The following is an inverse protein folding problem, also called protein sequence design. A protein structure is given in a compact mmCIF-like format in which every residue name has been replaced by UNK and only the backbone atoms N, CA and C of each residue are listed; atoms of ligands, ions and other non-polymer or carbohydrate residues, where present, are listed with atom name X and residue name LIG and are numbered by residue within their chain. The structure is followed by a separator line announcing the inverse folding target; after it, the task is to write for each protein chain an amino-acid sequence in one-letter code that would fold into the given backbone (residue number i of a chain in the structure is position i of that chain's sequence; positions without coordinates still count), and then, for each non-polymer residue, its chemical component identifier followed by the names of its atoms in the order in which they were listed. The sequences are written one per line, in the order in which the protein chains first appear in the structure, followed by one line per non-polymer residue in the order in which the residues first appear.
data_IF_265423180422
#
_entry.id   IF_265423180422
#
_cell.length_a   1.000
_cell.length_b   1.000
_cell.length_c   1.000
_cell.angle_alpha   90.00
_cell.angle_beta   90.00
_cell.angle_gamma   90.00
#
_symmetry.space_group_name_H-M   'P 1'
#
loop_
_entity.id
_entity.type
_entity.pdbx_description
1 polymer ?
#
# COMPACT_ATOMS: atom_id res chain seq x y z
N UNK A 1 -4.88 -14.97 17.03
CA UNK A 1 -4.60 -13.42 16.83
C UNK A 1 -6.04 -12.68 16.95
N UNK A 2 -6.03 -12.15 18.19
CA UNK A 2 -7.63 -11.74 18.43
C UNK A 2 -7.79 -10.22 17.90
N UNK A 3 -9.06 -10.39 18.09
CA UNK A 3 -10.07 -9.16 17.37
C UNK A 3 -9.15 -7.62 17.72
N UNK A 4 -8.32 -6.99 18.46
CA UNK A 4 -7.68 -5.92 18.53
C UNK A 4 -6.49 -5.12 18.40
N UNK A 5 -5.61 -6.12 18.11
CA UNK A 5 -4.22 -5.72 18.24
C UNK A 5 -3.15 -6.08 16.88
N UNK A 6 -3.83 -5.57 15.79
CA UNK A 6 -2.48 -5.40 14.90
C UNK A 6 -1.05 -5.02 14.79
N UNK A 7 -1.19 -4.32 15.89
CA UNK A 7 0.39 -3.88 16.45
C UNK A 7 0.79 -4.76 16.75
N UNK A 8 3.12 -4.90 16.38
CA UNK A 8 3.38 -6.22 16.52
C UNK A 8 5.07 -5.15 17.48
N UNK A 9 5.90 -5.89 17.46
CA UNK A 9 7.04 -5.53 17.90
C UNK A 9 8.00 -5.67 16.70
N UNK A 10 8.95 -4.84 16.55
CA UNK A 10 10.00 -5.31 15.63
C UNK A 10 10.55 -6.64 15.81
N UNK A 11 10.71 -7.39 16.99
CA UNK A 11 10.69 -9.01 16.92
C UNK A 11 10.18 -9.90 16.74
N UNK A 12 8.84 -9.33 16.02
CA UNK A 12 8.09 -10.22 15.40
C UNK A 12 7.95 -9.89 14.12
N UNK A 13 9.13 -9.13 13.40
CA UNK A 13 8.60 -9.06 12.38
C UNK A 13 9.42 -9.90 11.01
N UNK A 14 8.63 -10.49 10.23
CA UNK A 14 9.40 -11.46 9.36
C UNK A 14 9.39 -10.95 7.86
N UNK A 15 10.20 -11.20 7.44
CA UNK A 15 10.27 -10.86 5.43
C UNK A 15 9.29 -11.42 4.79
N UNK A 16 8.62 -11.05 4.01
CA UNK A 16 7.70 -10.97 3.50
C UNK A 16 6.27 -10.32 4.24
N UNK A 17 6.09 -10.10 5.39
CA UNK A 17 5.09 -9.15 6.14
C UNK A 17 4.69 -8.08 5.37
N UNK A 18 3.40 -8.07 5.05
CA UNK A 18 2.99 -6.79 4.66
C UNK A 18 2.11 -5.76 5.95
N UNK A 19 3.14 -4.48 6.25
CA UNK A 19 3.08 -3.48 7.57
C UNK A 19 2.28 -2.38 7.39
N UNK A 20 1.86 -1.97 8.17
CA UNK A 20 1.64 -0.25 7.85
C UNK A 20 1.73 0.44 8.91
N UNK A 21 1.58 1.40 8.84
CA UNK A 21 1.66 2.12 10.11
C UNK A 21 0.48 3.72 9.82
N UNK A 22 -0.56 3.78 10.78
CA UNK A 22 -0.91 5.24 10.76
C UNK A 22 -0.21 6.67 11.14
N UNK A 23 -0.85 7.45 9.90
CA UNK A 23 -0.33 8.65 9.99
C UNK A 23 -2.00 9.49 10.21
N UNK A 24 -1.05 11.21 10.15
CA UNK A 24 -2.06 11.95 10.58
C UNK A 24 -3.62 11.80 11.04
N UNK A 25 -3.42 11.69 12.30
CA UNK A 25 -4.34 11.36 13.54
C UNK A 25 -5.31 9.96 12.52
N UNK A 26 -4.60 9.04 12.28
CA UNK A 26 -5.08 7.56 12.32
C UNK A 26 -6.38 8.03 10.60
N UNK A 27 -5.80 8.80 10.47
CA UNK A 27 -6.74 9.40 8.62
C UNK A 27 -6.08 8.52 7.46
N UNK A 28 -5.05 8.26 7.55
CA UNK A 28 -3.97 7.48 6.70
C UNK A 28 -3.36 6.53 6.96
N UNK A 29 -3.34 5.20 6.70
CA UNK A 29 -2.16 3.48 6.41
C UNK A 29 -1.17 3.95 5.71
N UNK A 30 0.23 4.38 5.43
CA UNK A 30 1.36 3.91 4.64
C UNK A 30 1.63 2.58 4.76
N UNK A 31 1.44 1.85 3.57
CA UNK A 31 1.88 0.29 3.67
C UNK A 31 2.77 0.24 3.11
N UNK A 32 3.74 -1.30 3.32
CA UNK A 32 5.13 -1.56 2.86
C UNK A 32 4.85 -3.29 2.93
N UNK A 33 5.71 -3.63 2.14
CA UNK A 33 6.08 -5.20 2.74
C UNK A 33 7.37 -5.08 3.39
N UNK A 34 8.15 -5.28 4.11
CA UNK A 34 9.00 -5.96 5.34
C UNK A 34 9.99 -6.95 4.30
N UNK A 35 11.44 -6.41 3.43
CA UNK A 35 11.97 -7.36 2.81
C UNK A 35 13.30 -7.93 3.77
N UNK A 36 13.32 -7.81 4.73
CA UNK A 36 14.17 -8.33 5.83
C UNK A 36 15.26 -6.93 6.42
N UNK A 37 16.35 -7.46 7.03
CA UNK A 37 17.65 -6.12 7.23
C UNK A 37 17.38 -4.69 7.94
N UNK A 38 15.82 -4.56 8.38
CA UNK A 38 15.52 -3.55 8.95
C UNK A 38 14.93 -2.80 7.45
N UNK A 39 14.96 -3.24 6.45
CA UNK A 39 14.24 -2.76 5.27
C UNK A 39 12.60 -2.61 4.64
N UNK A 40 12.04 -1.81 3.72
CA UNK A 40 10.86 -2.11 3.70
C UNK A 40 10.63 -1.55 2.22
N UNK A 41 10.42 -2.46 1.40
CA UNK A 41 9.68 -1.54 0.20
C UNK A 41 7.92 -1.25 0.10
N UNK A 42 7.89 -0.08 -0.60
CA UNK A 42 6.80 0.54 -0.61
C UNK A 42 6.70 1.32 -1.90
N UNK A 43 5.38 1.95 -2.17
CA UNK A 43 4.85 2.82 -2.93
C UNK A 43 4.36 4.17 -2.87
N UNK A 44 5.14 4.83 -3.28
CA UNK A 44 4.97 6.71 -3.09
C UNK A 44 4.87 7.71 -3.84
N UNK A 45 4.08 8.29 -3.57
CA UNK A 45 3.72 9.77 -4.44
C UNK A 45 5.35 10.66 -4.30
N UNK A 46 5.88 10.93 -5.20
CA UNK A 46 7.15 12.09 -4.93
C UNK A 46 6.80 12.92 -4.91
N UNK A 47 7.73 13.93 -3.91
CA UNK A 47 7.58 15.23 -3.56
C UNK A 47 8.11 16.27 -4.62
N UNK A 48 6.62 16.65 -4.96
CA UNK A 48 6.49 17.85 -5.41
C UNK A 48 5.20 18.22 -5.94
N UNK A 49 4.53 17.21 -6.59
CA UNK A 49 3.21 17.22 -6.92
C UNK A 49 1.75 17.38 -6.08
N UNK A 50 1.07 18.50 -5.96
CA UNK A 50 0.12 19.45 -5.64
C UNK A 50 -0.66 18.38 -6.10
N UNK A 51 -2.05 18.01 -5.99
CA UNK A 51 -2.74 17.09 -6.49
C UNK A 51 -3.70 17.89 -7.31
N UNK A 52 -3.23 19.31 -7.91
CA UNK A 52 -3.69 19.78 -8.73
C UNK A 52 -5.84 20.38 -8.07
N UNK A 53 -6.04 19.27 -6.89
CA UNK A 53 -7.56 19.20 -6.24
C UNK A 53 -7.54 20.77 -5.33
N UNK A 54 -6.51 21.34 -4.72
CA UNK A 54 -6.64 22.56 -4.09
C UNK A 54 -7.54 22.12 -2.99
N UNK A 55 -7.52 20.54 -2.31
CA UNK A 55 -7.71 20.00 -1.25
C UNK A 55 -7.16 20.59 -0.20
N UNK A 56 -7.82 20.44 1.33
CA UNK A 56 -7.26 20.36 2.34
C UNK A 56 -6.32 19.15 2.76
N UNK A 57 -6.95 18.01 1.68
CA UNK A 57 -5.78 16.27 1.85
C UNK A 57 -4.54 16.42 1.27
N UNK A 58 -4.33 17.94 0.14
CA UNK A 58 -3.11 17.48 -0.61
C UNK A 58 -1.92 18.08 0.48
N UNK A 59 -2.19 18.73 1.65
CA UNK A 59 -1.49 19.03 3.29
C UNK A 59 -1.26 18.21 3.73
N UNK A 60 -2.19 17.00 3.32
CA UNK A 60 -2.23 16.13 4.87
C UNK A 60 -1.34 14.24 4.33
N UNK A 61 -1.08 14.28 3.03
CA UNK A 61 -0.51 13.60 2.32
C UNK A 61 0.50 13.69 2.32
N UNK A 62 1.43 14.76 2.92
CA UNK A 62 2.77 15.31 3.15
C UNK A 62 4.19 14.29 3.03
N UNK A 63 3.93 13.95 2.07
CA UNK A 63 5.31 13.09 1.85
C UNK A 63 5.17 11.45 2.80
N UNK A 64 4.99 10.46 2.38
CA UNK A 64 5.08 9.39 2.04
C UNK A 64 6.57 8.72 2.14
N UNK A 65 7.39 10.10 1.66
CA UNK A 65 8.97 10.18 1.68
C UNK A 65 9.58 10.20 3.45
N UNK A 66 10.58 9.52 3.31
CA UNK A 66 11.02 9.71 4.78
C UNK A 66 11.42 10.87 5.49
N UNK A 67 10.96 11.33 6.04
CA UNK A 67 11.90 12.90 6.70
C UNK A 67 12.21 12.35 8.04
N UNK A 68 13.12 11.75 8.13
CA UNK A 68 13.75 11.90 9.52
C UNK A 68 15.04 13.06 9.28
N UNK A 69 14.47 14.17 9.95
CA UNK A 69 15.78 14.99 10.47
C UNK A 69 15.78 16.71 9.84
N UNK A 70 14.86 16.55 8.96
CA UNK A 70 14.86 18.15 8.02
C UNK A 70 16.20 18.02 7.47
N UNK A 71 16.65 18.62 6.36
CA UNK A 71 17.80 18.92 5.25
C UNK A 71 18.99 18.79 6.08
N UNK A 72 19.31 18.72 7.00
CA UNK A 72 20.59 19.26 7.83
C UNK A 72 21.03 17.30 8.78
N UNK A 73 20.08 16.58 8.63
CA UNK A 73 20.60 14.88 9.21
C UNK A 73 19.72 13.75 8.72
N UNK A 74 20.47 13.87 7.34
CA UNK A 74 19.94 12.60 6.30
C UNK A 74 19.97 11.02 7.06
N UNK A 75 19.01 10.33 7.04
CA UNK A 75 19.27 9.22 7.52
C UNK A 75 20.42 8.15 6.88
N UNK A 76 21.53 7.70 7.66
CA UNK A 76 22.30 7.27 6.68
C UNK A 76 22.49 6.15 5.89
N UNK A 77 21.18 4.81 6.63
CA UNK A 77 20.78 3.98 5.48
C UNK A 77 20.20 4.11 4.67
N UNK A 78 19.02 5.19 4.40
CA UNK A 78 18.79 5.41 3.15
C UNK A 78 18.85 6.97 2.11
N UNK A 79 19.85 8.07 2.78
CA UNK A 79 20.49 9.07 1.98
C UNK A 79 19.31 9.93 2.16
N UNK A 80 19.46 11.07 1.15
CA UNK A 80 18.40 11.67 0.80
C UNK A 80 17.27 10.95 -0.34
N UNK A 81 16.36 10.39 -0.24
CA UNK A 81 15.60 10.34 -0.96
C UNK A 81 14.28 11.09 -1.17
N UNK A 82 14.67 12.15 -1.39
CA UNK A 82 13.25 13.11 -1.09
C UNK A 82 12.40 13.35 -2.29
N UNK A 83 13.13 12.89 -3.60
CA UNK A 83 12.58 13.32 -4.73
C UNK A 83 12.35 11.81 -5.65
N UNK A 84 12.38 10.59 -5.05
CA UNK A 84 11.93 9.55 -5.14
C UNK A 84 10.60 9.06 -5.49
N UNK A 85 10.05 8.87 -6.64
CA UNK A 85 8.30 8.86 -6.80
C UNK A 85 8.57 7.10 -7.25
N UNK A 86 6.88 6.58 -6.87
CA UNK A 86 6.68 5.16 -7.15
C UNK A 86 7.25 4.28 -6.24
N UNK A 87 8.04 3.32 -6.75
CA UNK A 87 8.43 2.35 -5.46
C UNK A 87 9.80 2.27 -5.36
N UNK A 88 9.52 2.38 -3.88
CA UNK A 88 10.90 3.00 -3.71
C UNK A 88 11.33 1.90 -2.42
N UNK A 89 12.58 1.60 -1.87
CA UNK A 89 13.04 0.87 -0.59
C UNK A 89 13.40 1.95 0.25
N UNK A 90 13.04 2.01 1.76
CA UNK A 90 13.52 2.83 2.52
C UNK A 90 13.88 1.99 4.00
N UNK A 91 14.17 2.25 4.88
CA UNK A 91 14.60 1.57 6.17
C UNK A 91 13.55 1.42 7.09
N UNK A 92 13.16 0.83 7.98
CA UNK A 92 11.81 0.75 8.66
C UNK A 92 11.58 2.15 9.87
N UNK A 93 12.72 2.78 10.31
CA UNK A 93 12.70 3.90 10.70
C UNK A 93 11.94 4.83 10.44
N UNK A 94 12.19 5.51 8.98
CA UNK A 94 12.04 5.93 7.42
C UNK A 94 10.37 5.72 7.37
N UNK A 95 10.11 4.39 6.74
CA UNK A 95 9.07 3.72 6.86
C UNK A 95 7.80 3.98 7.67
N UNK A 96 8.42 4.01 8.93
CA UNK A 96 7.44 4.51 10.21
C UNK A 96 7.15 5.78 10.69
N UNK A 97 8.28 6.63 10.36
CA UNK A 97 8.08 8.36 10.37
C UNK A 97 7.85 8.55 12.10
N UNK A 98 7.88 7.98 12.54
CA UNK A 98 7.98 8.25 14.31
C UNK A 98 6.37 7.63 14.68
N UNK A 99 5.94 6.88 13.87
CA UNK A 99 4.38 6.07 14.23
C UNK A 99 4.72 4.58 14.46
N UNK A 100 3.74 3.91 15.14
CA UNK A 100 3.39 2.52 15.27
C UNK A 100 3.67 1.86 14.28
N UNK A 101 4.35 0.20 14.56
CA UNK A 101 4.28 -0.40 13.12
C UNK A 101 3.23 -1.95 13.54
N UNK A 102 2.52 -1.75 12.57
CA UNK A 102 1.24 -3.09 12.43
C UNK A 102 1.47 -3.82 11.57
N UNK A 103 0.75 -5.23 11.42
CA UNK A 103 0.68 -5.94 10.02
C UNK A 103 -0.46 -6.28 9.75
N UNK A 104 -0.62 -5.89 8.50
CA UNK A 104 -2.09 -6.35 8.03
C UNK A 104 -2.24 -8.33 7.85
N UNK A 105 -3.65 -7.99 8.12
CA UNK A 105 -3.78 -9.86 8.08
C UNK A 105 -4.56 -9.91 6.95
N UNK A 106 -4.16 -11.40 6.55
CA UNK A 106 -4.64 -12.01 5.07
C UNK A 106 -5.51 -13.37 5.75
N UNK A 107 -6.68 -13.99 4.51
CA UNK A 107 -7.32 -15.00 4.81
C UNK A 107 -8.05 -15.04 6.00
N UNK A 108 -8.67 -13.69 6.67
CA UNK A 108 -9.13 -13.61 7.66
C UNK A 108 -11.11 -14.14 7.72
N UNK A 109 -11.33 -14.34 8.77
CA UNK A 109 -12.92 -14.94 7.85
C UNK A 109 -13.99 -14.16 7.97
N UNK A 110 -14.81 -14.18 7.21
CA UNK A 110 -16.10 -12.88 6.91
C UNK A 110 -15.97 -12.02 8.18
N UNK A 111 -16.98 -12.70 9.33
CA UNK A 111 -16.76 -12.52 10.46
C UNK A 111 -15.51 -11.57 10.67
N UNK A 112 -14.60 -11.57 11.11
CA UNK A 112 -13.47 -11.03 11.82
C UNK A 112 -13.61 -9.83 10.59
N UNK A 113 -13.65 -9.68 9.18
CA UNK A 113 -13.26 -8.37 8.47
C UNK A 113 -14.62 -7.56 8.46
N UNK A 114 -15.60 -8.26 8.97
CA UNK A 114 -16.81 -7.15 9.23
C UNK A 114 -16.48 -6.96 10.80
N UNK A 115 -15.79 -7.32 11.92
CA UNK A 115 -15.87 -7.53 12.76
C UNK A 115 -15.22 -5.56 12.79
N UNK A 116 -13.74 -5.48 11.91
CA UNK A 116 -12.98 -4.59 12.02
C UNK A 116 -12.96 -3.49 11.95
N UNK A 117 -13.12 -2.28 13.17
CA UNK A 117 -13.78 -1.54 12.55
C UNK A 117 -13.70 -0.09 11.11
N UNK A 118 -12.06 -0.49 10.63
CA UNK A 118 -11.48 0.19 9.87
C UNK A 118 -10.89 -0.56 8.40
N UNK A 119 -11.06 -0.01 7.51
CA UNK A 119 -10.76 -0.79 6.16
C UNK A 119 -8.84 -0.60 5.89
N UNK A 120 -8.18 -1.12 5.52
CA UNK A 120 -7.17 -1.21 5.53
C UNK A 120 -6.47 -1.67 6.23
N UNK A 121 -6.68 -2.75 6.78
CA UNK A 121 -6.03 -3.30 7.90
C UNK A 121 -6.18 -5.50 7.44
N UNK A 122 -7.08 -5.64 6.73
CA UNK A 122 -7.34 -7.19 6.71
C UNK A 122 -8.19 -7.20 5.45
N UNK A 123 -7.58 -8.56 4.91
CA UNK A 123 -8.50 -9.29 3.44
C UNK A 123 -8.79 -10.85 4.01
N UNK A 124 -9.83 -11.34 3.37
CA UNK A 124 -10.17 -12.33 3.45
C UNK A 124 -9.25 -13.46 1.76
N UNK A 125 -8.76 -12.25 0.91
CA UNK A 125 -7.94 -12.96 0.44
C UNK A 125 -6.67 -13.81 1.18
N UNK A 126 -6.66 -15.14 0.71
CA UNK A 126 -5.08 -15.59 1.44
C UNK A 126 -4.06 -14.84 0.60
N UNK A 127 -2.86 -15.17 1.60
CA UNK A 127 -1.45 -14.37 0.74
C UNK A 127 -0.67 -15.55 -0.18
N UNK A 128 0.36 -14.88 -0.76
CA UNK A 128 1.35 -15.76 -1.52
C UNK A 128 2.40 -16.14 -0.25
N UNK A 129 2.92 -17.58 -0.91
CA UNK A 129 4.49 -17.33 -0.06
C UNK A 129 5.85 -16.44 0.13
N UNK A 130 6.16 -16.07 1.55
CA UNK A 130 7.00 -15.14 1.54
C UNK A 130 7.59 -14.66 0.62
N UNK A 131 8.46 -15.70 -0.23
CA UNK A 131 9.68 -15.58 -1.21
C UNK A 131 9.18 -15.09 -2.51
N UNK A 132 7.46 -15.49 -2.78
CA UNK A 132 6.80 -15.14 -3.95
C UNK A 132 6.90 -13.48 -3.84
N UNK A 133 6.42 -13.43 -2.33
CA UNK A 133 6.29 -11.62 -2.26
C UNK A 133 7.23 -10.83 -2.21
N UNK A 134 8.16 -11.39 -1.26
CA UNK A 134 9.66 -10.66 -1.56
C UNK A 134 10.02 -10.87 -2.99
N UNK A 135 9.84 -11.61 -3.60
CA UNK A 135 10.56 -11.66 -5.15
C UNK A 135 9.75 -10.82 -6.08
N UNK A 136 8.05 -10.38 -5.63
CA UNK A 136 7.16 -9.44 -6.91
C UNK A 136 7.80 -8.22 -5.99
N UNK A 137 7.87 -8.52 -5.03
CA UNK A 137 8.02 -6.64 -4.35
C UNK A 137 9.58 -6.28 -4.95
N UNK A 138 10.61 -6.98 -5.10
CA UNK A 138 11.79 -6.59 -5.78
C UNK A 138 12.05 -6.02 -6.95
N UNK A 139 11.26 -7.19 -7.64
CA UNK A 139 10.49 -7.04 -9.08
C UNK A 139 10.54 -5.53 -9.41
N UNK A 140 9.46 -5.11 -8.96
CA UNK A 140 8.44 -3.68 -8.56
C UNK A 140 9.59 -2.89 -8.43
N UNK A 141 10.01 -2.79 -7.69
CA UNK A 141 11.58 -1.89 -6.84
C UNK A 141 12.35 -1.94 -8.24
N UNK A 142 12.92 -2.80 -8.79
CA UNK A 142 14.14 -2.63 -9.45
C UNK A 142 13.42 -2.22 -11.19
N UNK A 143 12.44 -2.67 -11.28
CA UNK A 143 11.50 -2.02 -12.90
C UNK A 143 11.06 -0.59 -12.37
N UNK A 144 11.08 0.58 -11.33
CA UNK A 144 9.98 1.05 -10.96
C UNK A 144 8.31 0.93 -11.50
N UNK A 145 8.34 -0.40 -11.39
CA UNK A 145 7.36 -0.69 -12.35
C UNK A 145 5.75 -0.88 -11.60
N UNK A 146 5.21 0.36 -10.77
CA UNK A 146 3.88 0.19 -10.33
C UNK A 146 2.58 0.91 -10.59
N UNK A 147 3.26 1.39 -12.26
CA UNK A 147 2.16 2.79 -12.86
C UNK A 147 2.53 3.84 -11.87
N UNK A 148 1.69 5.24 -11.99
CA UNK A 148 1.33 6.34 -11.21
C UNK A 148 0.61 6.01 -10.20
N UNK A 149 1.17 6.94 -9.28
CA UNK A 149 0.46 6.47 -8.01
C UNK A 149 -1.16 7.79 -7.81
N UNK A 150 -2.25 7.24 -7.56
CA UNK A 150 -3.54 7.69 -7.21
C UNK A 150 -3.48 7.94 -5.53
N UNK A 151 -4.01 8.36 -5.27
CA UNK A 151 -4.47 8.45 -3.32
C UNK A 151 -5.47 7.56 -3.61
N UNK A 152 -6.48 7.70 -4.20
CA UNK A 152 -7.60 7.19 -3.80
C UNK A 152 -7.95 5.63 -4.74
N UNK A 153 -6.95 5.49 -5.66
CA UNK A 153 -6.89 3.86 -6.80
C UNK A 153 -5.50 3.68 -6.61
N UNK A 154 -5.05 3.55 -7.59
CA UNK A 154 -3.42 2.66 -7.69
C UNK A 154 -2.37 3.65 -6.05
N UNK A 155 -2.17 3.19 -5.12
CA UNK A 155 -1.37 3.53 -3.70
C UNK A 155 -0.54 2.41 -3.21
N UNK A 156 -0.43 3.13 -1.94
CA UNK A 156 0.68 2.17 -1.31
C UNK A 156 -0.26 0.62 -0.47
N UNK A 157 -1.68 0.57 -0.29
CA UNK A 157 -2.21 -0.20 -0.27
C UNK A 157 -2.57 -1.25 -1.49
N UNK A 158 -2.86 -0.65 -2.26
CA UNK A 158 -2.75 -1.79 -3.90
C UNK A 158 -1.68 -1.97 -3.87
N UNK A 159 -0.68 -1.72 -3.92
CA UNK A 159 1.19 -2.12 -3.77
C UNK A 159 1.57 -3.17 -2.96
N UNK A 160 1.09 -3.12 -1.58
CA UNK A 160 1.65 -4.04 -0.73
C UNK A 160 0.33 -5.71 -0.87
N UNK A 161 -1.20 -5.16 -1.21
CA UNK A 161 -2.17 -6.08 -1.42
C UNK A 161 -1.54 -7.37 -2.76
N UNK A 162 -0.73 -5.82 -3.83
CA UNK A 162 -0.71 -7.15 -5.03
C UNK A 162 0.84 -7.65 -4.74
N UNK A 163 1.59 -7.45 -4.04
CA UNK A 163 2.32 -7.63 -4.03
C UNK A 163 2.56 -9.06 -3.00
N UNK A 164 1.52 -9.21 -2.37
CA UNK A 164 0.79 -9.74 -0.88
C UNK A 164 0.11 -11.21 -1.99
N UNK A 165 -0.56 -10.97 -3.12
CA UNK A 165 -1.64 -11.90 -3.67
C UNK A 165 -1.52 -11.97 -4.51
N UNK A 166 -0.71 -11.45 -5.88
CA UNK A 166 -0.80 -11.07 -7.55
C UNK A 166 -2.04 -10.80 -8.05
N UNK A 167 -3.02 -10.69 -6.74
CA UNK A 167 -4.72 -10.05 -7.61
C UNK A 167 -4.45 -8.48 -7.84
N UNK A 168 -4.83 -8.59 -8.93
CA UNK A 168 -5.86 -7.43 -9.50
C UNK A 168 -7.18 -7.54 -9.69
N UNK A 169 -8.09 -5.94 -10.04
CA UNK A 169 -8.94 -5.93 -10.19
C UNK A 169 -9.76 -5.25 -11.06
N UNK A 170 -10.43 -5.92 -11.87
CA UNK A 170 -11.10 -5.22 -13.08
C UNK A 170 -10.47 -4.94 -14.71
N UNK A 171 -11.22 -4.84 -15.86
CA UNK A 171 -11.23 -5.03 -17.02
C UNK A 171 -10.50 -3.20 -17.64
N UNK A 172 -10.15 -2.55 -17.25
CA UNK A 172 -9.31 -1.15 -17.32
C UNK A 172 -8.36 -0.79 -16.20
N UNK A 173 -7.41 -1.70 -15.38
CA UNK A 173 -7.16 -1.30 -14.14
C UNK A 173 -7.08 0.00 -13.34
N UNK A 174 -8.24 -0.22 -13.21
CA UNK A 174 -9.07 0.71 -11.62
C UNK A 174 -8.14 0.01 -10.36
N UNK A 175 -7.00 -0.04 -10.57
CA UNK A 175 -6.03 -0.48 -8.74
C UNK A 175 -6.83 0.61 -8.24
N UNK A 176 -7.76 0.41 -7.42
CA UNK A 176 -8.80 1.42 -6.87
C UNK A 176 -9.72 1.00 -6.06
N UNK A 177 -10.06 -0.10 -4.58
CA UNK A 177 -10.76 0.22 -3.87
C UNK A 177 -10.22 0.19 -2.54
N UNK A 178 -9.11 1.18 -2.46
CA UNK A 178 -8.30 1.46 -1.00
C UNK A 178 -9.34 0.94 0.72
N UNK A 179 -9.10 0.01 1.23
CA UNK A 179 -10.15 -0.17 2.40
C UNK A 179 -10.13 1.30 2.77
N UNK A 180 -9.27 2.12 2.70
CA UNK A 180 -9.12 3.67 3.54
C UNK A 180 -10.11 4.49 2.67
N UNK A 181 -9.86 4.71 1.42
CA UNK A 181 -11.06 5.68 0.67
C UNK A 181 -12.64 4.93 0.62
N UNK A 182 -13.24 4.02 1.20
CA UNK A 182 -13.91 3.27 1.38
C UNK A 182 -14.51 3.83 3.00
N UNK A 183 -13.72 4.53 3.95
CA UNK A 183 -13.44 4.68 4.93
C UNK A 183 -13.83 6.05 5.00
N UNK A 184 -13.79 6.82 4.21
CA UNK A 184 -13.88 8.17 4.41
C UNK A 184 -15.56 9.11 3.69
N UNK A 185 -16.06 7.99 2.98
CA UNK A 185 -17.46 8.51 2.77
C UNK A 185 -18.32 8.10 3.87
N UNK A 186 -18.12 8.87 4.89
CA UNK A 186 -19.14 8.90 6.55
C UNK A 186 -20.37 8.65 5.63
N UNK A 187 -21.23 7.58 5.01
CA UNK A 187 -22.35 7.51 5.08
C UNK A 187 -22.42 5.81 6.04
N UNK A 188 -23.38 6.37 7.12
CA UNK A 188 -23.27 5.03 8.46
C UNK A 188 -24.15 3.82 7.89
N UNK A 189 -24.38 3.74 6.31
CA UNK A 189 -25.33 2.84 5.60
C UNK A 189 -24.72 2.01 4.86
N UNK A 190 -23.35 2.68 4.52
CA UNK A 190 -22.59 1.52 3.15
C UNK A 190 -22.61 -0.10 4.30
N UNK A 191 -23.71 -1.06 3.95
CA UNK A 191 -23.79 -2.39 4.39
C UNK A 191 -22.85 -2.99 4.74
N UNK A 192 -22.78 -3.39 5.65
CA UNK A 192 -21.66 -4.49 6.22
C UNK A 192 -21.58 -5.27 4.88
N UNK A 193 -22.74 -5.74 4.06
CA UNK A 193 -22.10 -6.58 2.47
C UNK A 193 -21.95 -5.75 1.91
N UNK A 194 -21.57 -4.45 1.67
CA UNK A 194 -21.24 -3.35 0.33
C UNK A 194 -19.67 -3.57 0.96
N UNK A 195 -19.30 -3.58 2.06
CA UNK A 195 -17.88 -3.86 2.32
C UNK A 195 -17.60 -5.24 2.48
N UNK A 196 -18.13 -6.06 2.56
CA UNK A 196 -17.35 -7.41 2.81
C UNK A 196 -17.81 -7.74 1.01
N UNK A 197 -18.59 -7.49 0.10
CA UNK A 197 -17.99 -7.88 -1.43
C UNK A 197 -17.34 -7.31 -2.07
N UNK A 198 -17.06 -5.40 -1.63
CA UNK A 198 -15.62 -4.96 -1.88
C UNK A 198 -14.50 -5.36 -1.50
N UNK A 199 -14.25 -6.75 -0.67
CA UNK A 199 -13.17 -7.16 -0.09
C UNK A 199 -12.43 -8.37 -1.30
N UNK A 200 -11.43 -8.28 -1.22
CA UNK A 200 -10.39 -8.34 -2.28
C UNK A 200 -10.83 -10.08 -2.25
N UNK A 201 -10.83 -10.29 -1.23
CA UNK A 201 -11.30 -12.40 -1.87
C UNK A 201 -12.66 -12.71 -1.97
N UNK A 202 -13.42 -12.21 -1.80
CA UNK A 202 -14.98 -11.78 -2.19
C UNK A 202 -15.29 -11.73 -3.59
N UNK A 203 -14.40 -11.29 -4.14
CA UNK A 203 -14.68 -10.21 -5.52
C UNK A 203 -14.01 -11.07 -6.55
N UNK A 204 -15.49 -11.64 -7.69
CA UNK A 204 -15.33 -12.32 -8.75
C UNK A 204 -14.46 -11.41 -9.63
N UNK A 205 -14.28 -9.88 -9.89
CA UNK A 205 -13.15 -9.57 -10.81
C UNK A 205 -12.00 -9.58 -10.51
N UNK A 206 -11.72 -10.02 -9.71
CA UNK A 206 -10.02 -10.29 -9.07
C UNK A 206 -9.60 -11.45 -9.57
N UNK A 207 -8.41 -11.21 -10.54
CA UNK A 207 -7.66 -12.13 -11.38
C UNK A 207 -6.16 -11.64 -10.99
N UNK A 208 -5.58 -13.07 -10.63
CA UNK A 208 -4.23 -13.32 -10.53
C UNK A 208 -3.40 -12.78 -11.79
N UNK A 209 -2.59 -12.10 -11.85
CA UNK A 209 -1.76 -11.02 -12.50
C UNK A 209 -0.22 -11.45 -12.45
N UNK A 210 0.66 -12.22 -13.18
CA UNK A 210 2.07 -12.04 -13.09
C UNK A 210 3.01 -10.71 -13.01
N UNK A 211 3.61 -10.70 -12.25
CA UNK A 211 4.32 -9.32 -12.21
C UNK A 211 5.18 -8.74 -13.22
N UNK A 212 5.82 -9.64 -14.11
CA UNK A 212 5.98 -9.18 -15.38
C UNK A 212 4.84 -8.43 -16.89
N UNK A 213 4.06 -9.42 -16.69
CA UNK A 213 2.29 -8.50 -16.92
C UNK A 213 2.01 -7.29 -16.72
N UNK A 214 1.91 -7.02 -15.17
CA UNK A 214 1.86 -5.97 -14.92
C UNK A 214 2.63 -4.94 -15.17
N UNK A 215 4.19 -5.05 -15.28
CA UNK A 215 4.95 -3.83 -15.76
C UNK A 215 5.04 -3.51 -17.01
N UNK A 216 4.34 -4.65 -18.19
CA UNK A 216 4.69 -4.48 -19.73
C UNK A 216 3.48 -3.69 -19.72
N UNK A 217 2.04 -3.99 -19.35
CA UNK A 217 1.05 -2.85 -19.38
C UNK A 217 1.32 -1.65 -19.02
N UNK A 218 1.59 -1.35 -18.23
CA UNK A 218 1.69 0.27 -17.48
C UNK A 218 2.77 0.65 -18.47
N UNK A 219 3.90 0.11 -19.14
CA UNK A 219 4.78 0.78 -20.05
C UNK A 219 4.05 0.95 -21.22
N UNK A 220 2.83 -0.03 -21.46
CA UNK A 220 1.78 0.18 -22.67
C UNK A 220 1.06 1.39 -22.88
N UNK A 221 0.78 1.38 -21.20
CA UNK A 221 -0.49 3.13 -21.15
C UNK A 221 0.21 3.90 -21.62
N UNK A 222 1.70 4.32 -21.11
CA UNK A 222 2.49 5.65 -21.53
C UNK A 222 2.77 5.85 -22.53
N UNK A 223 3.29 4.78 -23.65
CA UNK A 223 3.49 4.74 -24.75
C UNK A 223 2.50 5.08 -25.99
N UNK A 224 0.84 5.13 -25.50
CA UNK A 224 -0.44 5.46 -26.35
C UNK A 224 -0.51 6.52 -25.61
N UNK A 225 0.04 7.43 -24.89
CA UNK A 225 -0.44 8.88 -24.34
C UNK A 225 0.93 10.29 -25.20
N UNK A 226 1.58 9.35 -25.69
CA UNK A 226 2.48 10.28 -26.37
C UNK A 226 2.64 10.85 -28.16
N UNK A 227 1.43 9.55 -28.65
CA UNK A 227 0.82 9.57 -30.00
C UNK A 227 -0.43 10.04 -30.56
N UNK A 228 -0.95 10.72 -29.06
CA UNK A 228 -2.29 11.03 -29.54
C UNK A 228 -2.38 13.27 -29.81
#
# INVERSE_FOLDING_TARGET
MGLLYDQISRDDLKPGDHIYSWRTAFVYAHHGIYVGDGKVIHFTRGGGLETGTGTFLDKFIVSSVPNHGGDNNPCPSCRHQSNLEGVISSCLDCFLSGGNLYIFEYGVSSAIFMARPRGGTCTTAPSDASDEVISRANFLLSRNGFGDYHVFENNCEDFAIYCKTSLVVGKNYVLGRSGQANSFYGLPWASNAIRLFGDLGMRKDAIKVPVENLVDRANTTDSSAIEG
#
